data_IF_908752693923
#
_entry.id   IF_908752693923
#
_cell.length_a   1.000
_cell.length_b   1.000
_cell.length_c   1.000
_cell.angle_alpha   90.00
_cell.angle_beta   90.00
_cell.angle_gamma   90.00
#
_symmetry.space_group_name_H-M   'P 1'
#
loop_
_entity.id
_entity.type
_entity.pdbx_description
1 polymer ?
#
# COMPACT_ATOMS: atom_id res chain seq x y z
N UNK A 1 -2.66 21.12 1.35
CA UNK A 1 -2.71 19.50 1.02
C UNK A 1 -1.74 19.29 2.29
N UNK A 2 -2.69 17.94 2.71
CA UNK A 2 -2.03 17.25 4.07
C UNK A 2 -0.98 16.57 3.61
N UNK A 3 -0.21 16.47 4.39
CA UNK A 3 1.53 15.81 3.57
C UNK A 3 1.28 14.86 3.50
N UNK A 4 0.95 13.40 2.86
CA UNK A 4 1.26 11.90 3.20
C UNK A 4 2.20 11.87 3.93
N UNK A 5 2.43 11.20 5.01
CA UNK A 5 3.65 10.23 5.28
C UNK A 5 4.22 9.76 4.54
N UNK A 6 5.89 9.94 4.74
CA UNK A 6 6.74 9.15 4.60
C UNK A 6 7.08 7.94 4.87
N UNK A 7 6.00 6.55 4.09
CA UNK A 7 5.98 5.52 4.31
C UNK A 7 6.76 4.30 3.52
N UNK A 8 7.26 3.35 4.16
CA UNK A 8 8.02 2.27 3.55
C UNK A 8 7.33 1.49 3.29
N UNK A 9 7.84 0.74 2.40
CA UNK A 9 6.91 -0.91 1.25
C UNK A 9 6.38 -1.68 2.16
N UNK A 10 7.32 -1.45 3.78
CA UNK A 10 6.55 -2.93 4.48
C UNK A 10 5.61 -2.39 5.28
N UNK A 11 5.46 -0.71 5.72
CA UNK A 11 4.61 -0.56 6.75
C UNK A 11 3.25 -0.45 5.83
N UNK A 12 3.12 0.11 4.63
CA UNK A 12 1.80 -0.05 3.72
C UNK A 12 1.60 -1.72 3.25
N UNK A 13 2.44 -2.62 2.66
CA UNK A 13 2.29 -4.18 2.95
C UNK A 13 1.10 -4.22 4.36
N UNK A 14 2.33 -3.82 5.46
CA UNK A 14 1.10 -4.37 6.90
C UNK A 14 0.00 -4.02 6.62
N UNK A 15 -0.03 -2.46 6.72
CA UNK A 15 -1.25 -2.06 6.83
C UNK A 15 -2.72 -2.41 5.34
N UNK A 16 -2.13 -2.81 4.46
CA UNK A 16 -3.43 -3.49 3.51
C UNK A 16 -3.40 -4.91 4.04
N UNK A 17 -2.39 -6.06 4.59
CA UNK A 17 -2.81 -7.09 5.31
C UNK A 17 -4.13 -7.05 6.81
N UNK A 18 -3.33 -5.87 7.25
CA UNK A 18 -4.64 -5.87 8.62
C UNK A 18 -6.04 -5.45 7.71
N UNK A 19 -6.02 -4.67 6.63
CA UNK A 19 -7.15 -4.33 6.60
C UNK A 19 -8.13 -5.39 5.46
N UNK A 20 -7.49 -6.60 5.36
CA UNK A 20 -7.80 -7.81 4.78
C UNK A 20 -7.14 -7.50 3.40
N UNK A 21 -6.38 -7.26 2.85
CA UNK A 21 -5.30 -7.89 1.74
C UNK A 21 -4.80 -9.07 2.13
N UNK A 22 -4.46 -9.71 1.09
CA UNK A 22 -3.14 -10.72 1.11
C UNK A 22 -2.66 -10.72 -0.10
N UNK A 23 -1.13 -11.41 -0.14
CA UNK A 23 -0.31 -11.23 -0.90
C UNK A 23 -0.78 -12.15 -2.02
N UNK A 24 -0.77 -12.08 -3.49
CA UNK A 24 -1.17 -13.18 -4.15
C UNK A 24 -0.70 -13.20 -5.48
N UNK A 25 0.97 -12.65 -5.81
CA UNK A 25 2.16 -12.29 -6.71
C UNK A 25 3.34 -11.34 -5.97
N UNK A 26 4.28 -11.95 -6.44
CA UNK A 26 5.30 -11.33 -6.77
C UNK A 26 6.27 -11.53 -7.80
N UNK A 27 6.44 -10.35 -8.79
CA UNK A 27 7.63 -9.97 -9.97
C UNK A 27 8.30 -9.01 -9.36
N UNK A 28 10.08 -9.84 -9.23
CA UNK A 28 10.85 -9.00 -8.94
C UNK A 28 10.73 -8.19 -7.55
N UNK A 29 11.09 -6.74 -7.81
CA UNK A 29 10.21 -5.49 -6.48
C UNK A 29 9.11 -5.54 -6.65
N UNK A 30 8.19 -5.85 -6.96
CA UNK A 30 6.54 -5.48 -7.01
C UNK A 30 5.75 -6.76 -6.55
N UNK A 31 5.29 -6.51 -5.34
CA UNK A 31 4.58 -6.92 -4.40
C UNK A 31 2.93 -6.49 -5.08
N UNK A 32 2.00 -7.86 -5.44
CA UNK A 32 0.50 -7.78 -5.49
C UNK A 32 -0.26 -8.28 -4.55
N UNK A 33 -0.87 -7.55 -4.14
CA UNK A 33 -2.22 -7.54 -2.97
C UNK A 33 -3.49 -7.49 -3.32
N UNK A 34 -4.18 -8.64 -2.56
CA UNK A 34 -5.66 -8.63 -3.78
C UNK A 34 -6.64 -8.59 -2.24
N UNK A 35 -7.24 -7.81 -2.07
CA UNK A 35 -8.84 -8.17 -1.51
C UNK A 35 -10.29 -7.92 -2.06
N UNK A 36 -10.85 -8.99 -2.22
CA UNK A 36 -12.00 -9.21 -3.60
C UNK A 36 -12.30 -9.05 -4.78
N UNK A 37 -12.25 -8.01 -5.11
CA UNK A 37 -12.19 -7.53 -6.46
C UNK A 37 -11.43 -6.47 -6.60
N UNK A 38 -10.46 -6.06 -5.67
CA UNK A 38 -9.17 -5.50 -5.62
C UNK A 38 -8.06 -5.64 -6.07
N UNK A 39 -7.19 -5.61 -6.58
CA UNK A 39 -5.72 -5.79 -6.96
C UNK A 39 -5.26 -4.57 -6.74
N UNK A 40 -4.39 -4.09 -5.88
CA UNK A 40 -3.12 -3.33 -5.48
C UNK A 40 -1.43 -3.91 -5.66
N UNK A 41 -0.86 -2.80 -6.24
CA UNK A 41 0.80 -3.44 -6.60
C UNK A 41 1.42 -2.26 -5.86
N UNK A 42 2.40 -2.96 -5.24
CA UNK A 42 3.57 -1.89 -4.15
C UNK A 42 4.98 -2.37 -4.49
N UNK A 43 5.39 -1.45 -4.95
CA UNK A 43 6.88 -1.56 -5.13
C UNK A 43 8.19 -1.67 -3.82
N UNK A 44 8.53 -2.92 -3.55
CA UNK A 44 9.06 -3.07 -2.30
C UNK A 44 11.10 -2.81 -2.57
N UNK A 45 11.12 -1.62 -2.74
CA UNK A 45 12.55 -0.68 -2.84
C UNK A 45 12.70 -0.59 -0.89
N UNK A 46 13.86 -0.18 -0.97
CA UNK A 46 14.50 0.31 0.36
C UNK A 46 14.39 1.52 0.63
N UNK A 47 13.54 2.16 -0.01
CA UNK A 47 13.57 4.03 0.37
C UNK A 47 11.50 4.10 0.89
N UNK A 48 11.51 4.92 1.41
CA UNK A 48 9.72 5.52 1.25
C UNK A 48 9.53 5.91 0.11
N UNK A 49 8.11 5.08 -0.25
CA UNK A 49 7.27 5.53 -0.94
C UNK A 49 7.20 6.88 -1.94
N UNK A 50 7.38 7.20 -2.97
CA UNK A 50 6.91 8.55 -3.21
C UNK A 50 5.40 8.57 -3.23
N UNK A 51 5.16 10.52 -2.76
CA UNK A 51 3.58 10.48 -2.33
C UNK A 51 2.85 10.04 -3.86
N UNK A 52 2.84 10.18 -4.79
CA UNK A 52 2.46 9.61 -5.98
C UNK A 52 1.68 8.35 -6.32
N UNK A 53 2.83 7.83 -5.67
CA UNK A 53 2.93 5.84 -5.68
C UNK A 53 2.10 5.52 -4.24
N UNK A 54 2.12 6.26 -3.31
CA UNK A 54 1.20 5.95 -2.11
C UNK A 54 0.42 6.18 -2.53
N UNK A 55 -0.30 7.40 -3.09
CA UNK A 55 -2.06 8.04 -3.46
C UNK A 55 -2.55 6.59 -4.22
N UNK A 56 -1.65 6.52 -5.88
CA UNK A 56 -2.09 5.26 -6.79
C UNK A 56 -2.44 3.96 -5.68
N UNK A 57 -2.22 3.58 -4.77
CA UNK A 57 -1.90 2.57 -4.01
C UNK A 57 -3.19 2.61 -3.25
N UNK A 58 -3.32 3.78 -2.28
CA UNK A 58 -4.56 3.80 -1.91
C UNK A 58 -5.99 4.19 -2.69
N UNK A 59 -5.77 4.64 -3.73
CA UNK A 59 -6.91 4.92 -4.52
C UNK A 59 -7.58 3.28 -5.12
N UNK A 60 -6.30 2.61 -5.37
CA UNK A 60 -6.68 1.22 -6.06
C UNK A 60 -7.13 0.21 -4.75
N UNK A 61 -6.59 0.48 -3.63
CA UNK A 61 -7.12 -0.42 -2.09
C UNK A 61 -8.99 0.01 -1.99
N UNK A 62 -9.18 1.42 -2.50
CA UNK A 62 -10.27 2.16 -1.77
C UNK A 62 -9.86 2.62 -0.74
N UNK A 63 -8.86 2.80 0.11
CA UNK A 63 -9.08 3.10 1.20
C UNK A 63 -8.19 4.97 1.85
N UNK A 64 -8.94 5.36 2.27
CA UNK A 64 -8.12 6.84 3.08
C UNK A 64 -7.26 6.95 3.51
N UNK A 65 -6.06 7.98 3.54
CA UNK A 65 -5.14 8.33 4.37
C UNK A 65 -5.31 7.78 5.78
N UNK A 66 -6.50 8.20 6.09
CA UNK A 66 -6.90 7.89 7.68
C UNK A 66 -7.14 6.64 8.00
N UNK A 67 -7.59 5.85 7.40
CA UNK A 67 -8.07 4.31 7.26
C UNK A 67 -6.17 3.61 7.51
N UNK A 68 -5.41 4.52 6.37
CA UNK A 68 -3.88 3.65 6.42
C UNK A 68 -3.63 3.99 7.59
N UNK A 69 -3.76 5.51 8.64
CA UNK A 69 -2.53 5.78 9.20
C UNK A 69 -3.24 4.88 10.75
N UNK A 70 -4.75 4.47 11.18
CA UNK A 70 -4.84 3.69 11.85
C UNK A 70 -4.21 1.90 11.69
N UNK A 71 -3.57 1.92 11.11
CA UNK A 71 -3.20 0.80 10.34
C UNK A 71 -1.40 0.56 10.38
N UNK A 72 -0.91 1.51 10.85
CA UNK A 72 0.43 1.85 10.70
C UNK A 72 0.97 1.49 12.34
#
# INVERSE_FOLDING_TARGET
MPKLPSLKPRDVIGALEQAGFHRVRQKGSHVQLKKGNLLVTVPTHTKALPAGTLRSILRQARMSIDELNELL
#
